data_IF_957031442997
#
_entry.id   IF_957031442997
#
_cell.length_a   1.000
_cell.length_b   1.000
_cell.length_c   1.000
_cell.angle_alpha   90.00
_cell.angle_beta   90.00
_cell.angle_gamma   90.00
#
_symmetry.space_group_name_H-M   'P 1'
#
loop_
_entity.id
_entity.type
_entity.pdbx_description
1 polymer ?
#
# COMPACT_ATOMS: atom_id res chain seq x y z
N UNK A 1 -18.00 46.87 43.80
CA UNK A 1 -19.02 45.97 43.16
C UNK A 1 -18.70 45.09 41.86
N UNK A 2 -18.12 43.94 42.04
CA UNK A 2 -18.31 43.17 40.96
C UNK A 2 -19.14 41.98 40.59
N UNK A 3 -19.45 42.43 39.14
CA UNK A 3 -20.61 41.94 38.34
C UNK A 3 -20.09 40.30 38.01
N UNK A 4 -21.20 39.14 38.69
CA UNK A 4 -21.11 37.72 38.68
C UNK A 4 -21.56 37.72 36.96
N UNK A 5 -20.14 37.67 36.79
CA UNK A 5 -21.01 36.94 34.72
C UNK A 5 -21.79 35.53 35.14
N UNK A 6 -22.96 35.59 34.65
CA UNK A 6 -23.70 34.26 34.59
C UNK A 6 -22.85 33.12 33.26
N UNK A 7 -22.76 32.36 34.24
CA UNK A 7 -21.89 31.06 33.48
C UNK A 7 -22.76 30.25 32.47
N UNK A 8 -22.95 30.36 31.42
CA UNK A 8 -23.95 30.40 30.41
C UNK A 8 -22.90 28.88 30.17
N UNK A 9 -23.62 27.57 30.43
CA UNK A 9 -23.73 25.77 30.38
C UNK A 9 -24.21 25.71 29.11
N UNK A 10 -23.53 24.53 27.93
CA UNK A 10 -24.34 24.06 26.98
C UNK A 10 -25.46 22.91 27.70
N UNK A 11 -26.45 23.32 26.88
CA UNK A 11 -27.46 22.31 26.75
C UNK A 11 -27.52 20.93 27.26
N UNK A 12 -28.19 20.23 27.36
CA UNK A 12 -27.82 18.49 27.08
C UNK A 12 -28.28 18.26 25.31
N UNK A 13 -29.28 18.84 25.04
CA UNK A 13 -29.62 18.88 23.52
C UNK A 13 -28.64 19.20 22.45
N UNK A 14 -27.98 20.57 22.83
CA UNK A 14 -26.88 20.89 21.94
C UNK A 14 -25.47 19.67 21.93
N UNK A 15 -25.30 19.12 22.96
CA UNK A 15 -24.53 17.65 23.18
C UNK A 15 -25.34 16.48 22.32
N UNK A 16 -26.35 16.42 22.51
CA UNK A 16 -27.08 15.48 21.97
C UNK A 16 -27.07 15.89 20.35
N UNK A 17 -27.32 16.83 19.84
CA UNK A 17 -27.28 16.97 18.41
C UNK A 17 -25.77 17.14 17.55
N UNK A 18 -24.73 17.72 18.71
CA UNK A 18 -23.55 17.96 18.23
C UNK A 18 -22.76 16.25 17.78
N UNK A 19 -23.01 15.19 19.28
CA UNK A 19 -22.37 13.85 19.23
C UNK A 19 -23.12 13.38 17.44
N UNK A 20 -24.51 13.41 17.57
CA UNK A 20 -25.09 13.23 16.50
C UNK A 20 -24.22 13.71 14.99
N UNK A 21 -23.89 14.59 14.37
CA UNK A 21 -23.78 15.64 13.61
C UNK A 21 -22.00 14.72 13.54
N UNK A 22 -21.21 14.59 14.87
CA UNK A 22 -20.12 14.05 14.57
C UNK A 22 -19.84 12.92 13.99
N UNK A 23 -20.85 11.62 14.61
CA UNK A 23 -21.41 10.41 13.71
C UNK A 23 -21.36 10.41 12.14
N UNK A 24 -22.38 11.14 11.78
CA UNK A 24 -21.95 11.46 10.26
C UNK A 24 -21.41 11.59 9.66
N UNK A 25 -20.69 12.52 10.52
CA UNK A 25 -18.84 13.06 9.47
C UNK A 25 -18.21 12.03 9.90
N UNK A 26 -18.22 10.95 11.07
CA UNK A 26 -17.33 9.73 11.42
C UNK A 26 -17.25 8.58 10.21
N UNK A 27 -18.33 8.76 9.83
CA UNK A 27 -19.12 7.86 9.19
C UNK A 27 -18.21 7.25 7.72
N UNK A 28 -18.10 9.11 7.35
CA UNK A 28 -17.79 8.71 5.94
C UNK A 28 -16.41 9.39 5.97
N UNK A 29 -15.76 9.92 6.62
CA UNK A 29 -14.24 10.35 6.93
C UNK A 29 -13.09 9.15 7.20
N UNK A 30 -13.93 7.93 8.13
CA UNK A 30 -12.69 6.87 9.25
C UNK A 30 -12.49 5.99 7.23
N UNK A 31 -13.31 5.57 6.65
CA UNK A 31 -13.46 4.38 5.11
C UNK A 31 -12.57 5.68 4.00
N UNK A 32 -12.88 6.46 3.44
CA UNK A 32 -11.90 8.10 2.92
C UNK A 32 -10.30 7.82 3.59
N UNK A 33 -10.17 8.14 4.66
CA UNK A 33 -8.70 8.23 5.44
C UNK A 33 -8.19 6.93 4.83
N UNK A 34 -9.18 5.53 5.65
CA UNK A 34 -7.90 4.23 5.50
C UNK A 34 -7.98 3.75 3.99
N UNK A 35 -8.92 4.19 2.85
CA UNK A 35 -8.60 4.60 1.52
C UNK A 35 -7.47 4.74 0.71
N UNK A 36 -7.02 6.23 1.64
CA UNK A 36 -6.09 7.58 0.99
C UNK A 36 -4.43 6.79 1.38
N UNK A 37 -4.62 6.34 2.87
CA UNK A 37 -3.72 5.57 2.93
C UNK A 37 -2.87 4.17 2.37
N UNK A 38 -4.21 3.49 2.33
CA UNK A 38 -4.04 1.89 1.37
C UNK A 38 -3.42 2.60 -0.12
N UNK A 39 -4.15 3.49 -0.83
CA UNK A 39 -3.17 4.72 -1.58
C UNK A 39 -1.90 4.74 -1.86
N UNK A 40 -1.05 5.13 -0.72
CA UNK A 40 0.05 5.90 -0.65
C UNK A 40 0.70 4.54 -0.44
N UNK A 41 0.45 3.78 0.44
CA UNK A 41 1.35 2.64 0.54
C UNK A 41 1.25 1.70 -1.03
N UNK A 42 0.75 1.12 -1.83
CA UNK A 42 0.05 0.88 -3.15
C UNK A 42 1.12 2.29 -3.92
N UNK A 43 1.32 3.08 -4.12
CA UNK A 43 2.57 4.30 -4.14
C UNK A 43 3.44 3.35 -4.27
N UNK A 44 4.03 3.16 -2.82
CA UNK A 44 5.16 2.76 -2.79
C UNK A 44 5.46 1.51 -2.99
N UNK A 45 4.86 0.40 -2.84
CA UNK A 45 4.94 -0.79 -3.19
C UNK A 45 5.10 -1.27 -4.84
N UNK A 46 4.43 0.19 -5.93
CA UNK A 46 4.56 0.43 -7.05
C UNK A 46 5.87 0.41 -7.42
N UNK A 47 6.63 1.67 -6.79
CA UNK A 47 7.67 2.07 -6.75
C UNK A 47 9.03 1.02 -6.41
N UNK A 48 8.69 0.04 -5.43
CA UNK A 48 9.50 -0.96 -5.14
C UNK A 48 9.96 -1.81 -6.22
N UNK A 49 8.57 -2.31 -6.80
CA UNK A 49 8.31 -3.15 -7.86
C UNK A 49 9.05 -2.73 -9.16
N UNK A 50 9.15 -1.44 -9.42
CA UNK A 50 10.12 -0.73 -10.22
C UNK A 50 11.60 -1.05 -10.19
N UNK A 51 11.97 -0.51 -9.07
CA UNK A 51 13.51 -0.79 -8.58
C UNK A 51 13.75 -1.97 -8.72
N UNK A 52 12.89 -3.05 -8.19
CA UNK A 52 13.18 -4.50 -8.05
C UNK A 52 13.07 -5.31 -9.25
N UNK A 53 12.62 -4.88 -10.60
CA UNK A 53 12.55 -4.46 -12.09
C UNK A 53 13.95 -4.54 -12.23
N UNK A 54 13.87 -3.10 -11.76
CA UNK A 54 15.94 -2.49 -12.47
C UNK A 54 16.82 -3.43 -11.97
N UNK A 55 16.67 -3.91 -10.90
CA UNK A 55 17.59 -4.72 -9.72
C UNK A 55 17.86 -6.02 -10.97
N UNK A 56 17.00 -6.58 -11.46
CA UNK A 56 16.53 -7.46 -12.31
C UNK A 56 17.75 -7.52 -13.52
N UNK A 57 17.33 -6.27 -14.34
CA UNK A 57 18.07 -6.23 -15.33
C UNK A 57 19.40 -5.96 -15.01
N UNK A 58 19.80 -5.07 -14.08
CA UNK A 58 21.39 -5.16 -13.95
C UNK A 58 22.20 -6.61 -13.28
N UNK A 59 21.13 -7.52 -12.46
CA UNK A 59 21.70 -8.64 -12.28
C UNK A 59 21.22 -9.52 -13.54
N UNK A 60 20.86 -9.33 -14.78
CA UNK A 60 20.50 -10.14 -16.37
C UNK A 60 22.72 -9.82 -16.63
N UNK A 61 22.42 -8.35 -17.05
CA UNK A 61 24.02 -8.15 -17.39
C UNK A 61 24.77 -8.78 -16.66
N UNK A 62 25.48 -9.05 -15.60
CA UNK A 62 26.18 -9.81 -15.01
C UNK A 62 26.42 -11.25 -14.66
N UNK A 63 24.94 -11.67 -15.45
CA UNK A 63 25.39 -13.14 -15.03
C UNK A 63 24.32 -14.21 -16.20
N UNK A 64 23.92 -12.99 -17.13
CA UNK A 64 22.94 -13.84 -18.63
C UNK A 64 21.82 -14.00 -18.44
N UNK A 65 21.66 -14.58 -16.94
CA UNK A 65 20.41 -14.88 -16.79
C UNK A 65 19.71 -14.52 -15.57
N UNK A 66 18.35 -14.12 -15.80
CA UNK A 66 17.14 -14.09 -14.36
C UNK A 66 16.93 -14.84 -13.35
N UNK A 67 17.32 -16.15 -13.68
CA UNK A 67 17.32 -17.29 -12.32
C UNK A 67 18.75 -17.14 -11.54
N UNK A 68 18.45 -17.95 -10.63
CA UNK A 68 19.81 -18.72 -9.70
C UNK A 68 20.03 -17.82 -8.53
N UNK A 69 18.54 -16.65 -8.04
CA UNK A 69 19.13 -16.09 -6.72
C UNK A 69 17.68 -15.52 -6.26
N UNK A 70 17.26 -15.56 -5.09
CA UNK A 70 16.15 -14.99 -4.94
C UNK A 70 16.03 -13.55 -4.91
N UNK A 71 14.90 -13.36 -5.36
CA UNK A 71 14.75 -11.38 -5.34
C UNK A 71 15.55 -11.02 -4.28
N UNK A 72 15.16 -10.94 -3.43
CA UNK A 72 15.55 -10.29 -1.96
C UNK A 72 16.94 -10.21 -2.04
N UNK A 73 17.86 -11.16 -2.49
CA UNK A 73 19.50 -11.39 -2.59
C UNK A 73 19.72 -10.89 -3.80
N UNK A 74 18.85 -10.06 -4.60
CA UNK A 74 19.53 -8.98 -5.62
C UNK A 74 18.74 -8.08 -5.54
N UNK A 75 17.80 -7.48 -5.02
CA UNK A 75 17.04 -5.71 -4.81
C UNK A 75 17.18 -5.43 -3.16
N UNK A 76 18.21 -6.62 -2.62
CA UNK A 76 17.99 -6.05 -0.73
C UNK A 76 16.96 -6.21 -0.11
N UNK A 77 15.88 -6.87 -0.56
CA UNK A 77 14.85 -6.82 0.10
C UNK A 77 13.44 -7.78 -0.36
N UNK A 78 12.88 -7.98 0.81
CA UNK A 78 11.33 -8.98 0.20
C UNK A 78 9.84 -8.38 1.11
N UNK A 79 10.49 -6.91 1.26
CA UNK A 79 9.46 -6.06 1.85
C UNK A 79 9.10 -4.75 1.27
N UNK A 80 8.03 -4.32 1.38
CA UNK A 80 7.37 -2.78 1.41
C UNK A 80 6.17 -2.39 2.18
N UNK A 81 6.89 -0.96 2.49
CA UNK A 81 7.85 -0.28 2.43
C UNK A 81 8.82 -1.12 3.03
N UNK A 82 10.11 -1.09 2.38
CA UNK A 82 11.68 -1.13 2.65
C UNK A 82 12.13 -1.07 4.27
N UNK A 83 11.45 0.51 5.07
CA UNK A 83 11.69 0.74 6.04
C UNK A 83 10.17 0.87 6.86
N UNK A 84 10.17 0.53 8.21
CA UNK A 84 9.03 0.61 8.75
C UNK A 84 8.57 -0.36 8.99
N UNK A 85 6.85 -0.37 9.05
CA UNK A 85 5.82 -1.25 9.32
C UNK A 85 5.62 -1.72 7.84
N UNK A 86 5.68 -3.24 7.66
CA UNK A 86 5.82 -3.97 5.91
C UNK A 86 3.79 -3.94 5.56
N UNK A 87 3.53 -3.43 4.56
CA UNK A 87 2.42 -3.98 4.52
C UNK A 87 2.34 -4.80 3.05
N UNK A 88 3.43 -4.95 2.45
CA UNK A 88 3.42 -5.86 1.15
C UNK A 88 4.30 -7.01 1.25
N UNK A 89 5.01 -8.25 1.04
CA UNK A 89 6.02 -9.01 0.44
C UNK A 89 6.01 -8.91 -1.43
N UNK A 90 7.43 -8.70 -1.06
CA UNK A 90 8.17 -8.22 -2.95
C UNK A 90 8.94 -9.46 -2.99
N UNK A 91 8.60 -10.10 -3.98
CA UNK A 91 8.80 -11.80 -4.07
C UNK A 91 8.54 -11.84 -5.94
N UNK A 92 9.58 -12.62 -6.59
CA UNK A 92 9.10 -13.27 -7.94
C UNK A 92 7.74 -14.32 -7.09
N UNK A 93 6.95 -13.58 -8.41
CA UNK A 93 5.77 -14.92 -8.84
C UNK A 93 6.15 -16.18 -9.40
N UNK A 94 6.22 -16.94 -8.54
CA UNK A 94 6.92 -18.42 -9.19
C UNK A 94 8.31 -18.53 -9.20
N UNK A 95 8.97 -19.24 -10.26
CA UNK A 95 10.61 -19.58 -10.20
C UNK A 95 10.95 -18.66 -11.52
N UNK A 96 11.68 -17.78 -11.33
CA UNK A 96 11.86 -17.12 -12.43
C UNK A 96 13.31 -17.80 -13.57
N UNK A 97 12.87 -17.65 -14.72
CA UNK A 97 13.53 -18.55 -15.33
C UNK A 97 14.61 -17.91 -15.98
N UNK A 98 15.76 -18.21 -16.97
CA UNK A 98 16.83 -17.92 -17.63
C UNK A 98 16.21 -16.22 -18.42
N UNK A 99 14.81 -16.31 -18.51
CA UNK A 99 14.77 -14.92 -19.88
C UNK A 99 13.34 -14.60 -19.33
N UNK A 100 12.63 -15.13 -18.32
CA UNK A 100 11.70 -14.51 -17.65
C UNK A 100 11.88 -13.98 -16.55
N UNK A 101 10.49 -13.34 -15.89
CA UNK A 101 10.67 -13.21 -14.61
C UNK A 101 9.60 -12.31 -14.31
N UNK A 102 8.27 -12.46 -13.33
CA UNK A 102 7.50 -11.48 -12.42
C UNK A 102 7.61 -11.32 -11.05
N UNK A 103 7.57 -10.38 -10.94
CA UNK A 103 7.79 -9.59 -9.57
C UNK A 103 6.67 -9.34 -9.23
N UNK A 104 5.91 -9.57 -7.89
CA UNK A 104 4.56 -9.80 -7.10
C UNK A 104 5.21 -8.68 -6.09
N UNK A 105 3.50 -7.77 -5.46
CA UNK A 105 3.93 -7.08 -4.39
C UNK A 105 2.39 -7.77 -3.90
N UNK A 106 2.29 -8.86 -2.93
CA UNK A 106 1.31 -9.32 -2.06
C UNK A 106 1.44 -8.68 -0.83
N UNK A 107 0.25 -8.20 -0.81
CA UNK A 107 -0.72 -7.57 0.62
C UNK A 107 -0.37 -8.54 1.61
N UNK A 108 0.05 -8.35 2.45
CA UNK A 108 0.24 -9.01 3.85
C UNK A 108 -0.99 -8.95 4.46
N UNK A 109 -1.66 -10.15 5.09
CA UNK A 109 -2.78 -10.77 5.01
C UNK A 109 -3.29 -10.24 6.83
N UNK A 110 -2.06 -9.92 7.51
CA UNK A 110 -2.48 -9.90 8.93
C UNK A 110 -2.51 -7.90 8.92
N UNK A 111 -2.51 -7.43 7.66
CA UNK A 111 -2.49 -5.61 7.83
C UNK A 111 -3.58 -5.15 6.90
N UNK A 112 -4.63 -4.20 7.15
CA UNK A 112 -5.67 -3.48 5.87
C UNK A 112 -5.36 -3.45 4.78
N UNK A 113 -4.17 -3.53 4.30
CA UNK A 113 -4.04 -3.83 2.83
C UNK A 113 -4.11 -4.85 2.17
N UNK A 114 -4.71 -6.44 3.20
CA UNK A 114 -5.74 -6.97 2.43
C UNK A 114 -6.52 -7.20 1.95
N UNK A 115 -7.68 -6.43 2.52
CA UNK A 115 -8.90 -5.46 2.20
C UNK A 115 -8.77 -4.77 1.10
N UNK A 116 -7.77 -4.23 0.27
CA UNK A 116 -7.82 -3.14 -0.49
C UNK A 116 -7.69 -3.83 -1.87
N UNK A 117 -8.70 -3.04 -2.79
CA UNK A 117 -9.46 -3.34 -3.96
C UNK A 117 -8.54 -4.28 -4.96
N UNK A 118 -6.79 -3.28 -5.23
CA UNK A 118 -5.80 -3.96 -5.79
C UNK A 118 -5.24 -4.77 -5.72
N UNK A 119 -5.37 -5.75 -4.33
CA UNK A 119 -4.87 -7.38 -4.34
C UNK A 119 -3.01 -7.20 -4.77
N UNK A 120 -3.06 -8.48 -4.62
CA UNK A 120 -1.53 -8.43 -5.49
C UNK A 120 -1.70 -7.93 -6.80
N UNK A 121 -0.27 -6.77 -6.50
CA UNK A 121 -0.04 -6.01 -7.79
C UNK A 121 1.52 -6.76 -8.50
N UNK A 122 1.90 -7.05 -10.09
CA UNK A 122 2.82 -6.99 -10.47
C UNK A 122 3.58 -6.82 -11.40
N UNK A 123 5.13 -6.61 -12.11
CA UNK A 123 5.88 -6.32 -13.19
C UNK A 123 6.36 -7.35 -13.66
N UNK A 124 6.59 -7.64 -15.01
CA UNK A 124 7.38 -8.45 -15.51
C UNK A 124 8.61 -7.92 -16.33
N UNK A 125 9.18 -8.91 -16.58
CA UNK A 125 10.57 -8.44 -17.44
C UNK A 125 10.34 -7.69 -18.79
N UNK A 126 9.31 -7.61 -19.01
CA UNK A 126 9.03 -6.90 -20.36
C UNK A 126 8.00 -5.55 -20.06
N UNK A 127 8.30 -5.13 -18.69
CA UNK A 127 7.91 -3.88 -18.25
C UNK A 127 5.83 -4.13 -17.62
N UNK A 128 5.35 -5.09 -18.36
CA UNK A 128 4.07 -5.43 -18.33
C UNK A 128 3.24 -5.41 -16.66
N UNK A 129 2.46 -4.44 -16.54
CA UNK A 129 2.05 -4.16 -15.43
C UNK A 129 0.45 -4.80 -15.09
N UNK A 130 0.33 -5.69 -13.92
CA UNK A 130 -0.99 -5.70 -13.50
C UNK A 130 -1.43 -6.27 -12.06
N UNK A 131 -2.74 -5.95 -12.11
CA UNK A 131 -3.08 -6.14 -10.50
C UNK A 131 -4.27 -7.50 -10.81
N UNK A 132 -4.46 -7.97 -9.70
CA UNK A 132 -4.81 -9.26 -9.65
C UNK A 132 -6.70 -9.13 -9.09
N UNK A 133 -6.91 -7.91 -8.62
CA UNK A 133 -8.54 -7.28 -8.02
C UNK A 133 -9.12 -6.50 -8.49
N UNK A 134 -8.55 -5.39 -9.34
CA UNK A 134 -8.92 -4.81 -10.18
C UNK A 134 -8.49 -4.03 -11.14
N UNK A 135 -9.32 -3.30 -12.16
CA UNK A 135 -8.70 -2.38 -13.21
C UNK A 135 -7.73 -0.98 -12.53
N UNK A 136 -7.36 -0.51 -13.43
CA UNK A 136 -6.50 0.89 -13.16
C UNK A 136 -5.90 1.18 -11.87
N UNK A 137 -5.43 -0.18 -10.98
CA UNK A 137 -4.91 -0.34 -9.51
C UNK A 137 -3.13 0.31 -10.15
N UNK A 138 -2.78 -0.03 -11.06
CA UNK A 138 -1.48 0.81 -12.00
C UNK A 138 -1.30 2.12 -12.45
N UNK A 139 -2.67 3.30 -12.56
CA UNK A 139 -3.22 4.43 -12.96
C UNK A 139 -3.14 5.51 -11.86
N UNK A 140 -2.65 6.47 -11.79
CA UNK A 140 -2.16 7.96 -10.87
C UNK A 140 -3.66 8.06 -10.59
#
# INVERSE_FOLDING_TARGET
>A
MTSSARQSGFTLIELMVTVVVIGILVAIAVPSYQDSVRKGRRGQAKADLVEAAQAMERYYTANNQYSGKALKDIWGSDRSPRDGKQFYTVAFKGTPTAREFTIEAKPLTTTDQATDKCGTMSINQLGQKTAEASTGCWDN
#
